data_IF_794256424238
#
_entry.id   IF_794256424238
#
_cell.length_a   1.000
_cell.length_b   1.000
_cell.length_c   1.000
_cell.angle_alpha   90.00
_cell.angle_beta   90.00
_cell.angle_gamma   90.00
#
_symmetry.space_group_name_H-M   'P 1'
#
loop_
_entity.id
_entity.type
_entity.pdbx_description
1 polymer ?
#
# COMPACT_ATOMS: atom_id res chain seq x y z
N UNK A 1 -3.31 -17.88 17.46
CA UNK A 1 -2.21 -18.36 16.05
C UNK A 1 -0.96 -19.71 16.44
N UNK A 2 -1.14 -20.30 17.34
CA UNK A 2 -0.62 -21.45 17.74
C UNK A 2 -1.23 -22.93 17.10
N UNK A 3 -2.32 -22.57 17.55
CA UNK A 3 -3.36 -23.96 16.69
C UNK A 3 -3.25 -23.61 15.22
N UNK A 4 -3.13 -22.44 14.49
CA UNK A 4 -2.55 -22.53 13.10
C UNK A 4 -1.03 -22.79 12.51
N UNK A 5 -0.28 -22.45 13.21
CA UNK A 5 1.34 -23.07 13.24
C UNK A 5 1.20 -24.49 13.33
N UNK A 6 0.17 -25.11 14.45
CA UNK A 6 0.23 -26.54 14.88
C UNK A 6 -0.23 -27.49 13.59
N UNK A 7 -1.25 -27.04 13.21
CA UNK A 7 -2.03 -27.31 12.05
C UNK A 7 -1.56 -27.24 10.44
N UNK A 8 -0.61 -26.03 10.49
CA UNK A 8 0.39 -26.34 9.13
C UNK A 8 1.08 -26.96 9.28
N UNK A 9 1.84 -27.14 10.81
CA UNK A 9 3.25 -27.95 10.57
C UNK A 9 2.45 -29.60 10.66
N UNK A 10 1.27 -29.91 11.17
CA UNK A 10 1.11 -31.07 10.93
C UNK A 10 0.67 -32.21 9.43
N UNK A 11 -0.12 -30.84 8.57
CA UNK A 11 -0.47 -31.03 6.87
C UNK A 11 1.19 -30.85 6.07
N UNK A 12 2.24 -30.05 6.84
CA UNK A 12 3.43 -30.04 5.66
C UNK A 12 3.49 -29.11 5.11
N UNK A 13 2.41 -27.27 4.88
CA UNK A 13 2.52 -26.71 4.25
C UNK A 13 3.31 -25.29 5.15
N UNK A 14 3.46 -24.59 4.55
CA UNK A 14 4.14 -23.00 5.39
C UNK A 14 2.88 -22.02 5.53
N UNK A 15 2.81 -21.51 6.69
CA UNK A 15 2.17 -20.63 7.20
C UNK A 15 2.37 -18.94 7.29
N UNK A 16 2.15 -17.97 6.77
CA UNK A 16 2.32 -16.94 7.50
C UNK A 16 1.23 -15.88 7.91
N UNK A 17 1.50 -15.60 8.82
CA UNK A 17 0.53 -14.15 9.13
C UNK A 17 0.84 -12.88 8.89
N UNK A 18 -0.34 -12.30 8.18
CA UNK A 18 -0.16 -10.93 7.93
C UNK A 18 -0.53 -10.19 8.87
N UNK A 19 0.03 -8.74 9.59
CA UNK A 19 -0.61 -7.59 9.95
C UNK A 19 -2.01 -7.48 9.44
N UNK A 20 -2.82 -7.45 9.78
CA UNK A 20 -4.06 -6.48 9.79
C UNK A 20 -3.71 -4.73 9.61
N UNK A 21 -4.01 -4.33 8.01
CA UNK A 21 -3.73 -2.86 8.51
C UNK A 21 -5.56 -2.73 7.84
N UNK A 22 -5.71 -1.24 8.79
CA UNK A 22 -6.71 -0.96 8.29
C UNK A 22 -6.98 0.11 7.34
N UNK A 23 -7.41 -0.62 6.43
CA UNK A 23 -7.68 0.37 4.96
C UNK A 23 -9.28 0.69 4.66
N UNK A 24 -10.47 0.71 5.80
CA UNK A 24 -11.18 0.37 5.57
C UNK A 24 -12.26 1.71 5.40
N UNK A 25 -12.17 2.62 5.14
CA UNK A 25 -12.82 3.20 3.98
C UNK A 25 -11.64 4.42 3.12
N UNK A 26 -12.21 4.73 2.08
CA UNK A 26 -12.15 5.62 0.85
C UNK A 26 -10.58 6.37 1.52
N UNK A 27 -9.88 5.73 2.51
CA UNK A 27 -8.54 6.62 3.50
C UNK A 27 -7.42 5.99 3.01
N UNK A 28 -7.12 5.59 1.59
CA UNK A 28 -5.54 6.15 1.15
C UNK A 28 -5.34 7.55 1.36
N UNK A 29 -6.47 8.37 1.08
CA UNK A 29 -6.49 10.00 1.34
C UNK A 29 -6.57 9.88 2.22
N UNK A 30 -7.17 9.20 4.01
CA UNK A 30 -6.73 9.51 5.07
C UNK A 30 -5.87 9.33 5.63
N UNK A 31 -5.59 10.59 6.81
CA UNK A 31 -4.18 10.01 7.67
C UNK A 31 -4.19 9.31 8.31
N UNK A 32 -3.13 8.68 8.85
CA UNK A 32 -2.57 7.33 9.41
C UNK A 32 -3.47 7.69 10.72
N UNK A 33 -3.80 8.48 11.86
CA UNK A 33 -4.16 9.31 12.91
C UNK A 33 -5.70 9.11 12.70
N UNK A 34 -6.26 9.12 11.49
CA UNK A 34 -7.99 9.36 11.58
C UNK A 34 -8.07 7.56 11.29
N UNK A 35 -7.16 6.64 10.72
CA UNK A 35 -7.37 5.57 10.61
C UNK A 35 -6.80 4.24 12.00
N UNK A 36 -6.60 5.38 12.87
CA UNK A 36 -6.63 4.78 13.78
C UNK A 36 -7.91 4.96 15.18
N UNK A 37 -8.28 6.41 14.78
CA UNK A 37 -9.37 6.66 15.59
C UNK A 37 -10.74 5.77 15.62
N UNK A 38 -10.57 5.65 14.10
CA UNK A 38 -12.28 4.67 13.70
C UNK A 38 -11.92 3.54 13.95
N UNK A 39 -10.68 3.09 13.60
CA UNK A 39 -10.32 1.59 13.69
C UNK A 39 -9.84 0.80 14.60
N UNK A 40 -9.72 1.94 16.23
CA UNK A 40 -9.38 1.61 17.16
C UNK A 40 -9.42 -0.10 17.56
N UNK A 41 -10.58 -0.74 17.71
CA UNK A 41 -11.25 -1.77 17.73
C UNK A 41 -11.07 -2.72 16.72
N UNK A 42 -10.39 -2.98 15.98
CA UNK A 42 -10.08 -3.80 15.03
C UNK A 42 -8.39 -4.23 14.83
N UNK A 43 -7.85 -3.26 16.30
CA UNK A 43 -6.16 -3.08 16.12
C UNK A 43 -6.20 -4.37 17.21
N UNK A 44 -4.97 -4.92 16.69
CA UNK A 44 -4.66 -5.99 18.06
C UNK A 44 -3.88 -5.59 19.29
N UNK A 45 -4.51 -5.49 20.19
CA UNK A 45 -3.51 -5.80 21.64
C UNK A 45 -2.61 -6.09 21.46
N UNK A 46 -1.95 -7.29 21.57
CA UNK A 46 -1.08 -7.94 21.40
C UNK A 46 0.20 -6.81 20.16
N UNK A 47 1.36 -5.80 21.06
CA UNK A 47 2.36 -5.39 20.35
C UNK A 47 3.01 -5.98 18.95
N UNK A 48 3.45 -7.25 18.95
CA UNK A 48 3.96 -7.66 17.86
C UNK A 48 2.68 -8.11 16.35
N UNK A 49 1.70 -7.80 16.76
CA UNK A 49 0.59 -7.59 15.59
C UNK A 49 0.17 -6.42 15.27
N UNK A 50 0.45 -5.72 15.81
CA UNK A 50 0.11 -3.95 16.04
C UNK A 50 0.74 -3.36 15.44
N UNK A 51 0.81 -2.98 14.08
CA UNK A 51 1.46 -2.00 13.74
C UNK A 51 1.45 -0.56 13.51
N UNK A 52 0.56 -0.24 14.40
CA UNK A 52 0.58 1.50 15.09
C UNK A 52 0.63 1.50 16.48
N UNK A 53 1.71 2.93 15.86
CA UNK A 53 2.03 3.53 17.73
C UNK A 53 0.44 3.98 17.93
N UNK A 54 -0.05 3.41 18.91
CA UNK A 54 -1.50 4.63 19.82
C UNK A 54 -1.36 5.75 20.30
N UNK A 55 -0.49 6.36 20.82
CA UNK A 55 -0.07 6.93 21.60
C UNK A 55 0.19 7.82 20.76
N UNK A 56 1.17 8.32 19.80
CA UNK A 56 2.53 8.68 18.81
C UNK A 56 0.87 9.07 17.12
N UNK A 57 -0.55 7.89 16.96
CA UNK A 57 -1.01 8.18 16.12
C UNK A 57 -0.40 7.64 15.03
N UNK A 58 0.46 7.19 14.65
CA UNK A 58 1.43 6.67 14.16
C UNK A 58 1.93 5.13 13.70
N UNK A 59 2.27 4.94 12.15
CA UNK A 59 3.07 3.72 12.27
C UNK A 59 3.96 3.63 12.72
N UNK A 60 4.54 2.50 13.44
CA UNK A 60 5.59 2.18 14.43
C UNK A 60 6.89 1.52 13.07
N UNK A 61 6.81 1.66 11.71
CA UNK A 61 7.52 0.83 11.20
C UNK A 61 7.32 1.61 9.75
N UNK A 62 7.18 2.71 9.26
CA UNK A 62 7.17 3.13 8.05
C UNK A 62 7.70 2.59 6.58
N UNK A 63 7.56 2.44 5.88
CA UNK A 63 8.46 1.48 4.48
C UNK A 63 9.38 3.07 4.37
N UNK A 64 10.82 1.92 4.80
CA UNK A 64 11.94 3.15 4.42
C UNK A 64 12.05 3.55 2.89
N UNK A 65 11.67 2.75 2.24
CA UNK A 65 11.59 2.43 0.64
C UNK A 65 10.72 1.68 -0.27
N UNK A 66 10.32 1.85 -0.84
CA UNK A 66 8.81 1.25 -1.90
C UNK A 66 9.53 1.63 -3.24
N UNK A 67 9.68 -0.32 -3.22
CA UNK A 67 10.45 -0.75 -4.77
C UNK A 67 9.43 -1.01 -6.05
N UNK A 68 7.90 -1.07 -5.26
CA UNK A 68 6.73 -1.76 -5.85
C UNK A 68 6.44 -0.86 -7.23
N UNK A 69 6.68 0.35 -7.36
CA UNK A 69 6.76 0.79 -9.05
C UNK A 69 7.82 0.45 -9.48
N UNK A 70 8.93 -0.89 -9.52
CA UNK A 70 9.63 -1.17 -10.36
C UNK A 70 9.46 -2.51 -10.36
N UNK A 71 8.94 -3.22 -9.76
CA UNK A 71 8.90 -4.83 -9.39
C UNK A 71 7.58 -5.08 -9.70
N UNK A 72 6.16 -4.38 -9.73
CA UNK A 72 4.89 -5.15 -9.55
C UNK A 72 4.46 -4.00 -10.24
N UNK A 73 2.81 -4.71 -11.07
CA UNK A 73 1.90 -3.86 -11.08
C UNK A 73 0.64 -4.60 -10.77
N UNK A 74 -0.42 -3.95 -10.65
CA UNK A 74 -2.19 -4.60 -10.12
C UNK A 74 -2.76 -3.64 -11.46
N UNK A 75 -3.61 -4.46 -12.05
CA UNK A 75 -4.49 -4.06 -12.93
C UNK A 75 -5.89 -4.65 -12.43
N UNK A 76 -6.96 -3.85 -12.73
CA UNK A 76 -7.83 -4.12 -12.27
C UNK A 76 -8.61 -4.22 -13.30
N UNK A 77 -10.29 -4.69 -12.95
CA UNK A 77 -10.84 -5.50 -13.43
C UNK A 77 -11.53 -5.00 -14.67
N UNK A 78 -11.66 -3.57 -14.61
CA UNK A 78 -11.39 -2.57 -15.75
C UNK A 78 -10.57 -2.35 -16.84
N UNK A 79 -9.49 -2.98 -16.41
CA UNK A 79 -7.93 -2.73 -16.91
C UNK A 79 -7.21 -1.75 -16.50
N UNK A 80 -7.67 -0.90 -15.34
CA UNK A 80 -6.81 0.73 -14.60
C UNK A 80 -5.74 0.07 -14.13
N UNK A 81 -4.81 0.21 -14.27
CA UNK A 81 -2.88 0.17 -13.73
C UNK A 81 -2.69 0.88 -12.95
N UNK A 82 -2.24 0.05 -11.40
CA UNK A 82 -1.41 0.64 -10.87
C UNK A 82 -0.12 0.32 -10.38
N UNK A 83 0.81 1.19 -9.72
CA UNK A 83 1.86 0.62 -9.61
C UNK A 83 2.15 -0.21 -8.37
N UNK A 84 0.99 -0.50 -7.07
CA UNK A 84 0.76 -1.52 -6.56
C UNK A 84 -0.50 -2.13 -5.95
N UNK A 85 -0.79 -3.24 -5.47
CA UNK A 85 -2.17 -3.41 -4.76
C UNK A 85 -2.15 -3.32 -3.34
N UNK A 86 -1.66 -2.11 -3.08
CA UNK A 86 -1.49 -1.87 -1.69
C UNK A 86 -2.44 -0.48 -1.60
N UNK A 87 -2.91 0.08 -2.40
CA UNK A 87 -3.84 1.39 -2.49
C UNK A 87 -4.66 1.56 -3.35
N UNK A 88 -5.63 2.39 -2.72
CA UNK A 88 -6.96 2.34 -3.71
C UNK A 88 -6.90 2.39 -5.14
N UNK A 89 -7.96 1.40 -6.06
CA UNK A 89 -7.87 1.03 -7.02
C UNK A 89 -8.92 2.47 -7.78
N UNK A 90 -9.11 3.93 -6.80
CA UNK A 90 -9.86 4.66 -7.91
C UNK A 90 -9.19 5.46 -9.63
N UNK A 91 -10.05 5.13 -10.19
CA UNK A 91 -9.65 5.09 -11.61
C UNK A 91 -8.90 7.04 -12.12
N UNK A 92 -9.43 7.54 -11.24
CA UNK A 92 -8.10 9.25 -11.42
C UNK A 92 -6.71 8.86 -10.76
N UNK A 93 -6.52 7.67 -9.79
CA UNK A 93 -4.86 7.74 -9.68
C UNK A 93 -4.56 6.42 -10.87
N UNK A 94 -5.36 6.27 -11.71
CA UNK A 94 -4.72 4.65 -12.63
C UNK A 94 -3.23 5.52 -13.60
N UNK A 95 -2.42 4.18 -13.62
CA UNK A 95 -1.36 4.84 -14.37
C UNK A 95 -1.95 4.93 -16.08
N UNK A 96 -2.67 4.32 -15.94
CA UNK A 96 -3.26 3.98 -17.30
C UNK A 96 -4.28 3.46 -17.89
N UNK A 97 -5.10 2.57 -18.58
CA UNK A 97 -5.71 1.39 -18.71
C UNK A 97 -5.20 0.78 -19.90
N UNK A 98 -5.14 -0.79 -19.40
CA UNK A 98 -3.83 -1.91 -20.19
C UNK A 98 -5.75 -2.28 -21.53
N UNK A 99 -6.01 -1.66 -21.39
CA UNK A 99 -7.33 -2.40 -22.61
C UNK A 99 -7.27 -1.35 -23.46
N UNK A 100 -6.65 -0.22 -23.21
CA UNK A 100 -6.41 0.73 -24.18
C UNK A 100 -5.07 1.24 -24.74
N UNK A 101 -4.05 0.28 -24.13
CA UNK A 101 -2.71 1.27 -24.34
C UNK A 101 -2.09 0.10 -24.09
N UNK A 102 -0.83 -0.34 -24.97
CA UNK A 102 0.30 -1.16 -24.78
C UNK A 102 1.07 -0.77 -22.82
N UNK A 103 0.81 -2.12 -22.32
CA UNK A 103 1.27 -2.19 -21.21
C UNK A 103 2.82 -1.86 -20.88
N UNK A 104 3.53 -1.83 -22.16
CA UNK A 104 4.92 -0.97 -22.05
C UNK A 104 5.19 0.32 -21.72
N UNK A 105 4.10 1.17 -22.69
CA UNK A 105 3.80 2.33 -22.65
C UNK A 105 3.36 2.96 -21.51
N UNK A 106 2.12 2.19 -20.86
CA UNK A 106 1.95 2.55 -19.03
C UNK A 106 3.13 2.17 -18.46
N UNK A 107 3.91 1.26 -17.86
CA UNK A 107 4.78 1.25 -17.22
C UNK A 107 6.53 2.18 -17.35
N UNK A 108 6.53 2.78 -18.61
CA UNK A 108 7.18 3.66 -19.00
C UNK A 108 6.68 5.14 -19.08
N UNK A 109 5.60 5.48 -19.27
CA UNK A 109 4.84 6.92 -19.27
C UNK A 109 5.23 7.41 -17.98
N UNK A 110 4.31 9.18 -18.49
CA UNK A 110 4.74 10.01 -16.95
C UNK A 110 4.45 9.52 -15.75
N UNK A 111 3.28 8.89 -15.61
CA UNK A 111 2.76 8.50 -14.58
C UNK A 111 3.42 8.11 -13.85
N UNK A 112 3.70 6.45 -14.28
CA UNK A 112 5.49 5.83 -13.58
C UNK A 112 6.60 6.18 -13.42
N UNK A 113 6.86 7.51 -14.25
CA UNK A 113 7.86 7.65 -14.08
C UNK A 113 8.16 9.03 -13.05
N UNK A 114 6.97 9.70 -12.81
CA UNK A 114 6.55 10.51 -11.88
C UNK A 114 6.60 9.76 -10.39
N UNK A 115 5.57 8.70 -10.48
CA UNK A 115 5.75 7.78 -9.25
C UNK A 115 6.88 7.24 -8.66
N UNK A 116 8.02 6.85 -9.75
CA UNK A 116 9.20 6.71 -9.66
C UNK A 116 10.37 7.87 -8.60
N UNK A 117 10.08 9.22 -9.45
CA UNK A 117 10.74 10.14 -8.43
C UNK A 117 10.05 10.52 -7.89
N UNK A 118 8.82 10.84 -7.15
CA UNK A 118 8.18 10.65 -5.89
C UNK A 118 9.07 10.14 -4.55
N UNK A 119 9.15 8.52 -5.14
CA UNK A 119 9.83 7.43 -3.99
C UNK A 119 11.61 7.57 -4.33
N UNK A 120 11.89 8.77 -4.82
CA UNK A 120 13.43 8.93 -4.81
C UNK A 120 14.00 10.74 -4.65
N UNK A 121 12.35 10.86 -4.27
CA UNK A 121 12.85 12.25 -3.31
C UNK A 121 12.73 13.32 -4.96
N UNK A 122 12.79 13.39 -5.81
CA UNK A 122 12.97 13.81 -6.60
C UNK A 122 11.74 14.52 -7.63
N UNK A 123 12.22 15.73 -7.61
CA UNK A 123 10.95 16.94 -8.40
C UNK A 123 10.34 16.49 -9.24
N UNK A 124 8.50 16.43 -9.35
CA UNK A 124 7.83 16.01 -10.14
C UNK A 124 6.52 16.69 -10.20
N UNK A 125 5.74 17.22 -11.07
CA UNK A 125 4.78 17.91 -11.40
C UNK A 125 3.33 16.86 -11.93
N UNK A 126 3.46 16.02 -11.73
CA UNK A 126 2.17 14.81 -11.48
C UNK A 126 2.43 14.44 -9.77
N UNK A 127 1.09 14.94 -9.30
CA UNK A 127 0.49 13.81 -8.09
C UNK A 127 -0.12 12.46 -8.91
N UNK A 128 1.07 11.90 -8.22
CA UNK A 128 0.45 10.18 -8.12
C UNK A 128 -0.01 9.76 -6.86
N UNK A 129 -0.53 8.13 -6.70
CA UNK A 129 -0.82 7.62 -5.61
C UNK A 129 0.30 7.19 -4.58
N UNK A 130 1.35 7.31 -5.13
CA UNK A 130 2.52 7.45 -4.56
C UNK A 130 2.93 8.52 -3.44
N UNK A 131 2.25 9.82 -4.29
CA UNK A 131 2.60 11.28 -3.24
C UNK A 131 1.66 10.95 -2.03
N UNK A 132 0.31 10.70 -2.50
CA UNK A 132 -0.25 10.22 -0.82
C UNK A 132 -0.34 9.19 -0.24
N UNK A 133 0.78 8.38 -1.13
CA UNK A 133 1.12 7.43 -0.07
C UNK A 133 2.06 8.14 1.34
N UNK A 134 2.98 8.44 0.34
CA UNK A 134 4.09 9.51 1.39
C UNK A 134 3.73 10.53 2.55
N UNK A 135 2.34 11.44 1.83
CA UNK A 135 2.08 12.15 2.57
C UNK A 135 1.00 11.99 3.71
N UNK A 136 0.32 10.46 3.42
CA UNK A 136 0.01 9.89 4.94
C UNK A 136 0.65 8.83 5.80
N UNK A 137 2.10 9.13 5.18
CA UNK A 137 2.78 8.40 6.47
C UNK A 137 3.22 7.19 6.19
N UNK A 138 2.61 6.31 4.77
CA UNK A 138 2.80 5.32 4.70
C UNK A 138 4.18 4.33 4.26
N UNK A 139 4.64 5.90 4.28
CA UNK A 139 6.34 5.56 3.22
C UNK A 139 6.94 6.58 4.09
N UNK A 140 8.30 6.60 3.83
CA UNK A 140 9.16 7.94 3.82
C UNK A 140 10.40 7.90 3.88
N UNK A 141 11.05 8.61 3.42
CA UNK A 141 12.12 8.60 2.18
C UNK A 141 13.48 8.10 3.05
#
# INVERSE_FOLDING_TARGET
>A
MDMAKKRAKKIGVDITFSIMRTNLKDDILGKVEDNIETDSEWIPENPDYNPYDLEQKKQKKPIKFCKRPWMETFINWNGDVFPCGCVVTESKYSMGNAFETDFKDIWNGEKYIAARKELLDQPNDLETICHLCKANGYYTP
#
